data_IF_528764140048
#
_entry.id   IF_528764140048
#
_cell.length_a   1.000
_cell.length_b   1.000
_cell.length_c   1.000
_cell.angle_alpha   90.00
_cell.angle_beta   90.00
_cell.angle_gamma   90.00
#
_symmetry.space_group_name_H-M   'P 1'
#
loop_
_entity.id
_entity.type
_entity.pdbx_description
1 polymer ?
#
# COMPACT_ATOMS: atom_id res chain seq x y z
N UNK A 1 3.24 8.46 -0.25
CA UNK A 1 4.32 9.48 -0.37
C UNK A 1 5.73 8.66 -0.22
N UNK A 2 6.00 7.67 0.95
CA UNK A 2 7.14 6.94 0.72
C UNK A 2 7.34 5.75 -0.14
N UNK A 3 6.81 4.81 -0.11
CA UNK A 3 6.30 3.93 -1.75
C UNK A 3 6.45 4.55 -2.60
N UNK A 4 5.40 5.83 -2.88
CA UNK A 4 5.58 6.14 -4.45
C UNK A 4 7.19 6.63 -4.43
N UNK A 5 7.99 6.99 -3.25
CA UNK A 5 9.40 7.11 -4.20
C UNK A 5 9.82 6.24 -4.00
N UNK A 6 9.79 4.80 -3.42
CA UNK A 6 10.56 3.48 -3.56
C UNK A 6 10.29 3.22 -5.10
N UNK A 7 8.91 3.24 -5.32
CA UNK A 7 8.37 2.78 -6.82
C UNK A 7 8.94 3.61 -7.75
N UNK A 8 9.19 4.90 -7.39
CA UNK A 8 9.91 5.38 -8.59
C UNK A 8 11.22 5.68 -8.84
N UNK A 9 12.31 5.74 -7.66
CA UNK A 9 13.68 5.26 -7.80
C UNK A 9 14.13 3.68 -8.58
N UNK A 10 12.95 2.56 -8.11
CA UNK A 10 13.18 1.32 -8.91
C UNK A 10 12.65 1.37 -10.41
N UNK A 11 11.88 2.14 -11.31
CA UNK A 11 11.56 2.56 -12.22
C UNK A 11 10.41 1.61 -12.20
N UNK A 12 9.26 1.81 -11.30
CA UNK A 12 8.35 0.92 -11.27
C UNK A 12 7.18 2.13 -11.54
N UNK A 13 5.88 0.96 -11.68
CA UNK A 13 4.77 2.11 -11.56
C UNK A 13 4.14 2.47 -10.56
N UNK A 14 3.52 3.44 -11.03
CA UNK A 14 3.22 4.32 -8.95
C UNK A 14 2.11 2.82 -8.35
N UNK A 15 2.10 2.78 -7.35
CA UNK A 15 1.63 2.12 -6.74
C UNK A 15 0.12 2.91 -6.52
N UNK A 16 -0.99 2.02 -7.17
CA UNK A 16 -2.36 1.50 -6.59
C UNK A 16 -3.01 1.44 -5.50
N UNK A 17 -3.79 2.84 -4.55
CA UNK A 17 -4.42 2.67 -3.22
C UNK A 17 -5.54 2.10 -3.74
N UNK A 18 -6.31 1.28 -3.26
CA UNK A 18 -7.80 0.85 -2.66
C UNK A 18 -8.33 1.28 -1.57
N UNK A 19 -9.40 1.89 -1.12
CA UNK A 19 -9.70 2.22 0.20
C UNK A 19 -11.24 1.50 0.46
N UNK A 20 -11.18 0.63 0.73
CA UNK A 20 -12.81 0.02 1.25
C UNK A 20 -13.63 0.84 3.05
N UNK A 21 -14.83 1.15 2.84
CA UNK A 21 -15.73 1.25 3.95
C UNK A 21 -15.82 -0.62 4.32
N UNK A 22 -15.35 -0.46 5.72
CA UNK A 22 -15.70 -1.66 6.82
C UNK A 22 -16.68 -1.28 7.70
N UNK A 23 -17.27 -2.26 8.32
CA UNK A 23 -17.95 -1.89 9.72
C UNK A 23 -17.09 -2.18 10.24
N UNK A 24 -17.06 -0.87 11.24
CA UNK A 24 -15.72 0.03 12.08
C UNK A 24 -14.53 -0.12 11.96
N UNK A 25 -14.88 0.61 10.72
CA UNK A 25 -13.67 1.64 10.12
C UNK A 25 -13.31 1.80 8.51
N UNK A 26 -11.90 1.48 7.71
CA UNK A 26 -11.10 1.34 6.43
C UNK A 26 -10.42 1.04 6.46
N UNK A 27 -10.32 -0.05 5.64
CA UNK A 27 -9.33 -1.33 5.05
C UNK A 27 -8.82 -0.66 3.63
N UNK A 28 -7.36 -0.89 3.26
CA UNK A 28 -6.80 -0.36 2.34
C UNK A 28 -6.39 -1.47 2.02
N UNK A 29 -5.80 -1.15 0.76
CA UNK A 29 -5.28 -2.13 -0.29
C UNK A 29 -4.48 -1.68 -0.67
N UNK A 30 -2.98 -1.93 -1.27
CA UNK A 30 -1.85 -1.37 -2.03
C UNK A 30 -1.24 -2.55 -3.24
N UNK A 31 -1.44 -1.98 -4.42
CA UNK A 31 -0.88 -3.42 -5.28
C UNK A 31 0.40 -2.21 -6.10
N UNK A 32 1.49 -2.95 -5.99
CA UNK A 32 2.87 -2.55 -6.54
C UNK A 32 2.56 -3.62 -7.84
N UNK A 33 3.26 -2.89 -9.37
CA UNK A 33 4.01 -3.49 -9.58
C UNK A 33 5.32 -3.67 -10.04
N UNK A 34 5.94 -4.51 -9.36
CA UNK A 34 7.47 -4.27 -9.69
C UNK A 34 8.32 -5.57 -10.68
N UNK A 35 9.02 -4.83 -12.09
CA UNK A 35 9.02 -5.53 -12.84
C UNK A 35 8.35 -6.46 -13.57
N UNK A 36 8.16 -8.10 -12.88
CA UNK A 36 7.45 -9.04 -13.38
C UNK A 36 6.39 -9.73 -12.35
N UNK A 37 6.35 -8.77 -11.29
CA UNK A 37 5.59 -9.39 -10.10
C UNK A 37 4.59 -8.40 -9.72
N UNK A 38 3.08 -8.61 -9.26
CA UNK A 38 1.97 -7.84 -8.96
C UNK A 38 2.39 -8.59 -7.06
N UNK A 39 2.60 -7.29 -6.30
CA UNK A 39 2.82 -7.40 -5.12
C UNK A 39 1.17 -6.78 -4.38
N UNK A 40 0.76 -7.36 -3.62
CA UNK A 40 -0.40 -6.87 -2.72
C UNK A 40 -0.22 -6.42 -1.15
N UNK A 41 -0.41 -5.76 -0.73
CA UNK A 41 -0.33 -5.17 0.88
C UNK A 41 -1.80 -4.57 1.04
N UNK A 42 -2.27 -4.90 2.78
CA UNK A 42 -3.79 -4.89 3.11
C UNK A 42 -3.33 -4.48 4.47
N UNK A 43 -3.63 -3.09 4.87
CA UNK A 43 -3.75 -2.68 5.84
C UNK A 43 -4.75 -3.30 7.35
N UNK A 44 -4.68 -3.24 8.56
CA UNK A 44 -5.50 -3.92 9.40
C UNK A 44 -6.77 -2.77 9.47
N UNK A 45 -7.83 -3.16 9.64
CA UNK A 45 -9.01 -2.01 10.01
C UNK A 45 -8.35 -0.96 10.90
N UNK A 46 -9.00 0.42 10.45
CA UNK A 46 -8.34 1.52 10.84
C UNK A 46 -9.23 2.42 10.79
N UNK A 47 -9.41 3.59 11.90
CA UNK A 47 -9.99 4.31 12.05
C UNK A 47 -10.49 5.72 11.18
N UNK A 48 -9.50 5.74 10.10
CA UNK A 48 -9.47 6.72 8.88
C UNK A 48 -8.72 6.33 7.63
N UNK A 49 -9.42 6.58 6.34
CA UNK A 49 -9.21 6.18 5.13
C UNK A 49 -7.43 6.39 4.84
N UNK A 50 -7.17 7.55 5.82
CA UNK A 50 -5.65 8.25 5.69
C UNK A 50 -4.90 6.58 6.41
N UNK A 51 -5.27 6.64 7.63
CA UNK A 51 -4.34 5.75 8.44
C UNK A 51 -4.49 4.32 7.92
N UNK A 52 -5.37 4.19 6.96
CA UNK A 52 -5.59 2.55 6.54
C UNK A 52 -4.74 2.71 5.44
N UNK A 53 -4.56 3.82 4.44
CA UNK A 53 -3.66 3.73 3.64
C UNK A 53 -2.28 3.89 3.84
N UNK A 54 -2.19 4.41 4.45
CA UNK A 54 -0.83 4.61 5.13
C UNK A 54 0.14 2.98 6.06
N UNK A 55 -1.03 2.59 6.65
CA UNK A 55 -0.77 1.21 7.04
C UNK A 55 -0.75 0.22 6.21
N UNK A 56 -0.82 0.16 5.21
CA UNK A 56 -0.87 -0.57 3.68
C UNK A 56 0.47 -0.37 3.38
N UNK A 57 0.57 0.74 2.95
CA UNK A 57 2.02 1.28 2.25
C UNK A 57 3.46 0.75 3.22
N UNK A 58 3.18 1.18 4.52
CA UNK A 58 4.00 0.64 5.67
C UNK A 58 4.25 -0.79 5.55
N UNK A 59 3.14 -1.57 5.57
CA UNK A 59 3.55 -3.30 5.32
C UNK A 59 4.08 -3.34 3.74
N UNK A 60 3.66 -3.09 2.94
CA UNK A 60 4.21 -2.87 1.70
C UNK A 60 5.62 -2.62 1.69
N UNK A 61 6.58 -1.47 2.28
CA UNK A 61 7.93 -1.06 2.11
C UNK A 61 8.29 -1.92 2.96
N UNK A 62 8.14 -2.66 4.39
CA UNK A 62 8.71 -3.57 4.82
C UNK A 62 8.87 -4.70 4.19
N UNK A 63 7.94 -5.15 2.98
CA UNK A 63 8.02 -6.65 2.26
C UNK A 63 8.67 -6.27 1.17
N UNK A 64 9.44 -5.27 1.25
CA UNK A 64 10.35 -5.45 -0.28
C UNK A 64 11.85 -4.86 0.76
N UNK A 65 12.23 -4.96 1.96
CA UNK A 65 13.33 -3.86 2.62
C UNK A 65 13.61 -5.67 3.15
N UNK A 66 13.26 -6.92 3.31
CA UNK A 66 13.53 -8.44 3.28
C UNK A 66 14.86 -9.14 2.64
#
# INVERSE_FOLDING_TARGET
>A
MQLDQLCCRNNWVLPTYQVFPLEGGFLAKVIVKAADSKVISKSKICESPRKARESAAAHMISSFQK
#
